data_IF_652833297640
#
_entry.id   IF_652833297640
#
_cell.length_a   1.000
_cell.length_b   1.000
_cell.length_c   1.000
_cell.angle_alpha   90.00
_cell.angle_beta   90.00
_cell.angle_gamma   90.00
#
_symmetry.space_group_name_H-M   'P 1'
#
loop_
_entity.id
_entity.type
_entity.pdbx_description
1 polymer ?
#
# COMPACT_ATOMS: atom_id res chain seq x y z
N UNK A 1 -30.58 24.12 20.91
CA UNK A 1 -29.44 25.22 20.32
C UNK A 1 -28.10 24.80 20.91
N UNK A 2 -27.00 24.89 19.78
CA UNK A 2 -25.47 24.76 20.00
C UNK A 2 -24.99 24.21 21.23
N UNK A 3 -24.68 22.98 20.33
CA UNK A 3 -23.43 22.24 20.96
C UNK A 3 -22.24 22.60 19.68
N UNK A 4 -21.80 23.25 20.34
CA UNK A 4 -20.13 23.83 19.39
C UNK A 4 -19.52 24.22 20.03
N UNK A 5 -17.68 22.98 20.26
CA UNK A 5 -17.05 23.10 20.61
C UNK A 5 -16.03 21.59 20.65
N UNK A 6 -15.60 21.12 19.37
CA UNK A 6 -14.31 21.78 19.11
C UNK A 6 -13.44 20.42 19.19
N UNK A 7 -14.07 19.29 18.91
CA UNK A 7 -12.62 18.48 18.62
C UNK A 7 -11.73 18.32 17.52
N UNK A 8 -10.51 19.24 18.11
CA UNK A 8 -9.23 19.42 17.43
C UNK A 8 -9.03 18.20 17.09
N UNK A 9 -8.98 17.27 15.96
CA UNK A 9 -8.58 16.48 15.05
C UNK A 9 -6.82 16.87 15.21
N UNK A 10 -6.10 16.42 16.55
CA UNK A 10 -4.61 16.46 16.26
C UNK A 10 -4.45 15.33 15.22
N UNK A 11 -4.18 15.58 13.89
CA UNK A 11 -3.36 14.88 12.90
C UNK A 11 -2.28 15.15 13.44
N UNK A 12 -1.21 14.03 13.79
CA UNK A 12 -0.23 13.80 13.88
C UNK A 12 0.27 13.81 13.04
N UNK A 13 1.37 14.58 12.32
CA UNK A 13 1.92 14.84 11.40
C UNK A 13 3.10 14.31 11.87
N UNK A 14 4.15 13.34 11.69
CA UNK A 14 4.92 12.71 12.02
C UNK A 14 5.71 13.33 11.12
N UNK A 15 6.69 14.32 11.13
CA UNK A 15 7.05 14.75 10.45
C UNK A 15 8.39 13.28 9.59
N UNK A 16 8.10 13.26 8.32
CA UNK A 16 8.69 12.46 7.44
C UNK A 16 10.36 12.30 7.63
N UNK A 17 10.90 11.75 8.84
CA UNK A 17 12.03 11.23 9.01
C UNK A 17 12.28 10.09 7.86
N UNK A 18 12.92 9.65 6.56
CA UNK A 18 13.10 8.77 6.24
C UNK A 18 14.30 8.34 7.45
N UNK A 19 13.80 6.38 7.57
CA UNK A 19 14.81 6.12 8.30
C UNK A 19 15.70 5.56 7.86
N UNK A 20 16.11 5.63 7.07
CA UNK A 20 17.60 5.50 6.42
C UNK A 20 17.99 6.83 5.95
N UNK A 21 19.17 7.27 6.26
CA UNK A 21 19.65 8.21 5.46
C UNK A 21 20.15 7.79 4.41
N UNK A 22 20.09 8.90 3.00
CA UNK A 22 20.76 8.86 1.48
C UNK A 22 22.11 7.97 1.59
N UNK A 23 23.02 8.47 2.72
CA UNK A 23 24.14 7.91 2.99
C UNK A 23 24.62 6.24 3.36
N UNK A 24 23.61 5.93 3.91
CA UNK A 24 23.73 4.63 4.43
C UNK A 24 23.66 3.43 3.06
N UNK A 25 23.29 4.08 1.75
CA UNK A 25 22.64 3.35 0.48
C UNK A 25 23.98 2.10 -0.02
N UNK A 26 24.66 2.33 0.54
CA UNK A 26 26.50 1.14 0.03
C UNK A 26 25.96 0.50 1.22
N UNK A 27 25.57 0.46 2.37
CA UNK A 27 25.72 -0.46 3.81
C UNK A 27 24.29 -1.09 3.50
N UNK A 28 23.34 -0.57 3.11
CA UNK A 28 22.29 -1.65 2.49
C UNK A 28 22.07 -2.58 1.43
N UNK A 29 23.50 -1.83 0.89
CA UNK A 29 22.98 -2.79 -0.80
C UNK A 29 23.36 -3.98 -0.08
N UNK A 30 24.68 -4.21 0.12
CA UNK A 30 25.24 -5.19 1.18
C UNK A 30 24.35 -6.00 1.76
N UNK A 31 23.79 -5.39 2.73
CA UNK A 31 22.69 -6.33 3.82
C UNK A 31 21.93 -6.78 2.83
N UNK A 32 20.80 -6.21 1.71
CA UNK A 32 20.10 -7.20 1.05
C UNK A 32 20.24 -7.96 -0.19
N UNK A 33 22.01 -7.72 -0.36
CA UNK A 33 22.57 -8.66 -1.25
C UNK A 33 22.57 -10.02 0.01
N UNK A 34 22.61 -9.72 0.81
CA UNK A 34 23.11 -10.87 1.54
C UNK A 34 21.78 -11.36 2.88
N UNK A 35 20.87 -10.64 2.48
CA UNK A 35 19.76 -11.50 3.11
C UNK A 35 19.28 -12.57 2.86
N UNK A 36 18.36 -13.30 3.73
CA UNK A 36 18.02 -14.48 3.45
C UNK A 36 17.03 -14.36 1.79
N UNK A 37 16.49 -15.64 2.27
CA UNK A 37 15.44 -15.71 0.74
C UNK A 37 14.09 -15.53 1.11
N UNK A 38 13.76 -15.70 2.13
CA UNK A 38 12.40 -15.32 2.77
C UNK A 38 12.42 -14.05 3.13
N UNK A 39 13.48 -13.22 3.10
CA UNK A 39 13.77 -11.40 3.85
C UNK A 39 13.86 -10.96 1.91
N UNK A 40 14.44 -11.79 0.78
CA UNK A 40 14.53 -10.91 -0.09
C UNK A 40 12.84 -11.19 -0.86
N UNK A 41 12.52 -11.96 -0.93
CA UNK A 41 11.31 -11.84 -1.34
C UNK A 41 10.64 -10.75 -0.43
N UNK A 42 9.93 -10.93 0.77
CA UNK A 42 9.90 -9.55 1.34
C UNK A 42 9.99 -8.22 0.56
N UNK A 43 11.20 -8.02 0.74
CA UNK A 43 11.88 -6.82 0.12
C UNK A 43 11.64 -6.71 -1.44
N UNK A 44 11.61 -7.58 -2.32
CA UNK A 44 11.04 -7.76 -3.40
C UNK A 44 10.02 -7.29 -3.50
N UNK A 45 8.90 -7.59 -2.79
CA UNK A 45 7.59 -7.26 -2.79
C UNK A 45 7.08 -5.86 -2.31
N UNK A 46 7.97 -5.58 -1.01
CA UNK A 46 8.19 -3.90 -0.89
C UNK A 46 8.64 -3.26 -1.94
N UNK A 47 9.74 -2.97 -2.65
CA UNK A 47 9.76 -2.63 -3.55
C UNK A 47 8.77 -2.49 -4.71
N UNK A 48 8.01 -3.71 -5.36
CA UNK A 48 7.02 -3.93 -6.23
C UNK A 48 6.00 -2.83 -5.66
N UNK A 49 5.28 -2.74 -4.43
CA UNK A 49 4.72 -2.17 -3.75
C UNK A 49 4.65 -0.37 -4.01
N UNK A 50 6.19 0.10 -3.50
CA UNK A 50 6.61 1.36 -3.49
C UNK A 50 7.04 1.45 -5.15
N UNK A 51 7.07 0.25 -6.09
CA UNK A 51 7.02 1.12 -7.69
C UNK A 51 5.48 1.54 -8.33
N UNK A 52 4.55 0.71 -7.85
CA UNK A 52 3.15 0.96 -8.26
C UNK A 52 2.41 2.03 -7.38
N UNK A 53 2.87 2.44 -6.09
CA UNK A 53 2.48 3.47 -5.69
C UNK A 53 3.18 4.99 -6.08
N UNK A 54 4.55 4.91 -6.75
CA UNK A 54 4.95 5.53 -7.15
C UNK A 54 4.73 6.13 -8.70
N UNK A 55 3.70 4.79 -9.58
CA UNK A 55 3.48 5.01 -10.43
C UNK A 55 1.94 5.74 -10.94
N UNK A 56 1.43 5.37 -9.61
CA UNK A 56 0.05 5.61 -9.12
C UNK A 56 -0.06 7.22 -8.95
N UNK A 57 0.85 7.95 -8.35
CA UNK A 57 1.12 9.22 -7.66
C UNK A 57 0.71 10.05 -8.34
N UNK A 58 0.93 10.12 -10.01
CA UNK A 58 0.87 10.99 -11.17
C UNK A 58 -0.78 10.78 -11.70
N UNK A 59 -1.32 10.03 -11.05
CA UNK A 59 -3.13 9.81 -11.46
C UNK A 59 -3.92 10.16 -11.11
N UNK A 60 -5.09 10.74 -11.35
CA UNK A 60 -6.12 10.99 -10.58
C UNK A 60 -7.03 9.85 -10.05
N UNK A 61 -7.33 10.27 -9.09
CA UNK A 61 -7.84 9.13 -7.97
C UNK A 61 -9.01 8.57 -8.41
N UNK A 62 -9.90 8.99 -8.80
CA UNK A 62 -11.30 8.59 -9.53
C UNK A 62 -10.70 8.10 -10.91
N UNK A 63 -9.98 7.57 -11.74
CA UNK A 63 -9.80 7.37 -12.86
C UNK A 63 -9.39 5.78 -12.58
N UNK A 64 -10.22 5.19 -13.31
CA UNK A 64 -10.50 3.86 -13.58
C UNK A 64 -9.50 2.77 -14.00
N UNK A 65 -8.98 2.00 -12.85
CA UNK A 65 -7.24 0.80 -12.91
C UNK A 65 -8.16 0.05 -13.88
N UNK A 66 -9.53 -0.65 -13.07
CA UNK A 66 -10.23 -1.89 -14.00
C UNK A 66 -11.62 -1.99 -13.96
N UNK A 67 -12.42 -2.86 -13.96
CA UNK A 67 -14.05 -3.03 -13.93
C UNK A 67 -14.20 -4.45 -13.77
N UNK A 68 -15.34 -4.85 -13.18
CA UNK A 68 -15.80 -6.23 -13.66
C UNK A 68 -16.66 -6.26 -14.07
N UNK A 69 -16.67 -7.22 -15.37
CA UNK A 69 -17.94 -7.39 -16.42
C UNK A 69 -18.25 -8.74 -16.05
N UNK A 70 -19.67 -8.96 -15.87
CA UNK A 70 -20.15 -10.02 -16.03
C UNK A 70 -21.37 -10.35 -16.91
N UNK A 71 -21.56 -11.69 -16.86
CA UNK A 71 -22.19 -12.53 -17.65
C UNK A 71 -23.20 -13.42 -16.87
N UNK A 72 -25.10 -13.86 -17.67
CA UNK A 72 -25.73 -15.02 -16.98
C UNK A 72 -26.16 -15.75 -17.97
N UNK A 73 -26.18 -16.81 -17.71
CA UNK A 73 -26.95 -18.18 -18.55
C UNK A 73 -28.50 -18.00 -17.99
N UNK A 74 -29.46 -17.18 -19.17
CA UNK A 74 -31.05 -17.68 -19.08
C UNK A 74 -31.49 -18.45 -20.70
N UNK A 75 -32.21 -19.55 -20.11
CA UNK A 75 -32.57 -20.52 -21.37
C UNK A 75 -31.82 -21.03 -21.90
N UNK A 76 -31.04 -21.06 -21.51
CA UNK A 76 -30.05 -22.11 -22.08
C UNK A 76 -28.72 -21.61 -23.16
N UNK A 77 -29.09 -20.02 -23.18
CA UNK A 77 -27.90 -18.70 -23.49
C UNK A 77 -27.35 -17.82 -22.47
N UNK A 78 -25.73 -18.08 -23.10
CA UNK A 78 -25.00 -16.63 -22.13
C UNK A 78 -25.96 -15.28 -23.29
N UNK A 79 -25.68 -14.26 -21.94
CA UNK A 79 -25.53 -12.98 -22.66
C UNK A 79 -24.20 -12.48 -22.48
N UNK A 80 -24.37 -11.25 -23.01
CA UNK A 80 -23.12 -10.57 -23.48
C UNK A 80 -22.95 -9.83 -22.11
N UNK A 81 -21.13 -9.85 -22.25
CA UNK A 81 -20.30 -9.36 -20.99
C UNK A 81 -21.03 -7.46 -20.73
N UNK A 82 -21.75 -7.76 -19.40
CA UNK A 82 -22.11 -6.57 -19.48
C UNK A 82 -21.14 -5.73 -18.17
N UNK A 83 -20.52 -4.71 -18.41
CA UNK A 83 -19.71 -4.04 -17.26
C UNK A 83 -20.96 -3.88 -15.96
N UNK A 84 -20.06 -3.66 -14.53
CA UNK A 84 -20.53 -3.56 -13.23
C UNK A 84 -20.16 -2.51 -12.63
N UNK A 85 -20.64 -1.86 -11.68
CA UNK A 85 -20.40 -1.27 -10.49
C UNK A 85 -19.95 -1.81 -9.24
N UNK A 86 -19.13 -0.93 -8.53
CA UNK A 86 -18.06 0.16 -8.81
C UNK A 86 -16.84 -0.82 -9.41
N UNK A 87 -16.43 0.28 -9.95
CA UNK A 87 -15.55 0.10 -11.23
C UNK A 87 -14.05 0.13 -9.85
N UNK A 88 -12.57 -0.43 -10.01
CA UNK A 88 -11.40 0.13 -9.85
C UNK A 88 -11.41 0.82 -10.15
N UNK A 89 -10.80 1.87 -8.55
CA UNK A 89 -10.31 3.44 -8.74
C UNK A 89 -8.86 3.21 -8.59
N UNK A 90 -8.20 4.64 -9.10
CA UNK A 90 -6.56 4.43 -8.57
C UNK A 90 -6.35 4.73 -6.94
N UNK A 91 -7.55 5.58 -6.90
CA UNK A 91 -7.80 5.64 -5.53
C UNK A 91 -7.77 4.42 -4.70
N UNK A 92 -8.84 3.71 -4.63
CA UNK A 92 -8.64 2.37 -3.88
C UNK A 92 -7.61 1.66 -4.08
N UNK A 93 -6.91 1.48 -5.19
CA UNK A 93 -5.60 0.66 -5.56
C UNK A 93 -4.32 1.62 -4.56
N UNK A 94 -4.67 2.82 -4.35
CA UNK A 94 -3.52 3.18 -3.46
C UNK A 94 -3.82 3.17 -2.09
N UNK A 95 -5.17 3.39 -1.68
CA UNK A 95 -5.51 2.94 -0.26
C UNK A 95 -5.05 1.49 -0.01
N UNK A 96 -5.14 0.59 -0.73
CA UNK A 96 -4.93 -1.07 -0.38
C UNK A 96 -3.54 -0.81 -0.56
N UNK A 97 -2.66 -0.38 -1.52
CA UNK A 97 -1.34 -0.49 -1.29
C UNK A 97 -0.29 -0.28 -0.26
N UNK A 98 -1.05 1.66 0.57
CA UNK A 98 -1.20 2.27 1.49
C UNK A 98 -1.60 1.54 3.04
N UNK A 99 -2.16 1.12 2.84
CA UNK A 99 -2.96 1.10 4.37
C UNK A 99 -2.58 -0.10 4.75
N UNK A 100 -2.66 -1.36 4.11
CA UNK A 100 -1.65 -2.49 4.16
C UNK A 100 -0.92 -2.74 4.90
N UNK A 101 -0.44 -4.38 5.59
CA UNK A 101 0.54 -4.04 6.06
C UNK A 101 1.75 -4.64 4.83
N UNK A 102 2.80 -4.09 4.57
CA UNK A 102 3.66 -4.08 3.26
C UNK A 102 4.50 -5.14 2.59
N UNK A 103 3.28 -6.10 2.38
CA UNK A 103 3.54 -7.13 1.11
C UNK A 103 2.49 -7.46 0.29
N UNK A 104 1.97 -6.88 0.23
CA UNK A 104 0.88 -6.41 -1.53
C UNK A 104 1.62 -6.03 -2.37
N UNK A 105 1.25 -6.77 -3.34
CA UNK A 105 1.86 -6.34 -4.80
C UNK A 105 0.63 -5.62 -5.67
N UNK A 106 0.82 -5.20 -6.48
CA UNK A 106 -0.39 -4.26 -7.39
C UNK A 106 -1.09 -5.37 -7.98
N UNK A 107 -1.23 -6.21 -8.17
CA UNK A 107 -1.67 -7.57 -8.79
C UNK A 107 -2.79 -7.90 -7.56
N UNK A 108 -2.00 -8.28 -6.36
CA UNK A 108 -2.87 -8.59 -4.95
C UNK A 108 -4.19 -7.67 -4.69
N UNK A 109 -3.63 -6.67 -4.59
CA UNK A 109 -4.64 -5.65 -4.60
C UNK A 109 -5.93 -5.65 -5.35
N UNK A 110 -5.62 -5.61 -6.96
CA UNK A 110 -6.69 -6.07 -7.66
C UNK A 110 -7.24 -7.55 -7.31
N UNK A 111 -6.51 -8.29 -7.07
CA UNK A 111 -7.35 -9.99 -6.79
C UNK A 111 -8.65 -9.76 -5.67
N UNK A 112 -7.98 -8.68 -4.23
CA UNK A 112 -8.58 -8.62 -3.13
C UNK A 112 -9.78 -7.64 -3.52
N UNK A 113 -9.67 -6.85 -4.27
CA UNK A 113 -10.77 -6.33 -4.67
C UNK A 113 -12.13 -7.18 -5.50
N UNK A 114 -11.35 -7.37 -6.41
CA UNK A 114 -12.29 -8.27 -7.47
C UNK A 114 -12.87 -9.70 -6.83
N UNK A 115 -12.31 -10.66 -5.53
CA UNK A 115 -12.72 -11.26 -4.80
C UNK A 115 -14.10 -10.86 -4.40
N UNK A 116 -13.94 -9.66 -3.43
CA UNK A 116 -14.71 -9.34 -2.87
C UNK A 116 -16.16 -8.20 -3.59
N UNK A 117 -15.86 -7.72 -4.52
CA UNK A 117 -16.62 -7.22 -5.95
C UNK A 117 -17.86 -8.80 -5.88
N UNK A 118 -17.18 -9.54 -6.84
CA UNK A 118 -17.25 -10.85 -7.32
C UNK A 118 -18.31 -11.32 -7.07
N UNK A 119 -18.13 -11.64 -5.47
CA UNK A 119 -19.27 -12.47 -4.60
C UNK A 119 -20.51 -11.26 -4.15
N UNK A 120 -20.61 -10.33 -4.13
CA UNK A 120 -21.12 -9.53 -4.01
C UNK A 120 -22.20 -9.39 -5.30
N UNK A 121 -21.48 -9.18 -6.78
CA UNK A 121 -22.26 -9.24 -7.54
C UNK A 121 -22.62 -10.29 -8.04
N UNK A 122 -22.61 -11.34 -8.05
CA UNK A 122 -23.15 -12.47 -8.41
C UNK A 122 -24.38 -12.91 -7.37
N UNK A 123 -24.66 -12.60 -6.24
CA UNK A 123 -25.37 -12.38 -5.18
C UNK A 123 -26.57 -11.46 -5.72
N UNK A 124 -26.22 -10.00 -5.97
CA UNK A 124 -26.77 -9.17 -6.48
C UNK A 124 -27.69 -9.73 -7.31
N UNK A 125 -26.87 -10.10 -8.90
CA UNK A 125 -27.49 -10.36 -9.82
C UNK A 125 -27.97 -11.08 -10.00
N UNK A 126 -28.02 -12.30 -8.96
CA UNK A 126 -28.61 -14.13 -8.78
C UNK A 126 -30.15 -13.43 -8.03
N UNK A 127 -30.30 -12.51 -7.49
CA UNK A 127 -31.70 -11.85 -6.81
C UNK A 127 -32.15 -10.74 -7.31
N UNK A 128 -31.76 -10.34 -8.75
CA UNK A 128 -32.24 -9.42 -9.08
C UNK A 128 -33.09 -9.99 -10.57
N UNK A 129 -34.27 -9.14 -10.89
CA UNK A 129 -35.16 -9.29 -12.18
C UNK A 129 -34.58 -8.16 -13.21
N UNK A 130 -34.04 -8.80 -14.15
CA UNK A 130 -34.50 -10.17 -15.37
C UNK A 130 -34.02 -11.95 -14.83
N UNK A 131 -32.99 -11.92 -14.32
CA UNK A 131 -32.17 -12.74 -14.04
C UNK A 131 -33.08 -13.95 -12.87
N UNK A 132 -33.36 -14.98 -13.49
CA UNK A 132 -34.28 -16.10 -13.22
C UNK A 132 -33.23 -16.58 -11.96
N UNK A 133 -34.22 -17.02 -10.64
CA UNK A 133 -33.89 -17.47 -10.00
C UNK A 133 -33.26 -18.88 -10.35
N UNK A 134 -31.87 -19.06 -9.77
CA UNK A 134 -31.39 -20.22 -10.18
C UNK A 134 -30.48 -20.19 -11.43
N UNK A 135 -30.09 -19.03 -12.24
CA UNK A 135 -29.20 -18.60 -13.26
C UNK A 135 -27.94 -18.80 -12.56
N UNK A 136 -27.13 -19.20 -13.40
CA UNK A 136 -25.23 -19.37 -13.60
C UNK A 136 -24.73 -17.96 -14.03
N UNK A 137 -24.25 -17.33 -13.30
CA UNK A 137 -23.50 -16.32 -13.37
C UNK A 137 -21.67 -16.20 -13.05
N UNK A 138 -21.28 -15.68 -14.62
CA UNK A 138 -20.10 -15.32 -14.30
C UNK A 138 -19.98 -13.76 -14.46
N UNK A 139 -18.23 -13.90 -13.61
CA UNK A 139 -17.61 -12.22 -13.76
C UNK A 139 -16.26 -12.49 -13.97
N UNK A 140 -15.81 -11.67 -14.74
CA UNK A 140 -14.65 -11.33 -14.96
C UNK A 140 -13.82 -10.46 -14.04
N UNK A 141 -12.29 -10.09 -14.41
CA UNK A 141 -11.95 -8.71 -13.72
C UNK A 141 -12.12 -8.21 -15.11
N UNK A 142 -11.29 -6.76 -15.94
CA UNK A 142 -11.18 -6.22 -16.82
C UNK A 142 -9.81 -4.93 -16.46
N UNK A 143 -8.75 -4.71 -17.07
CA UNK A 143 -7.95 -3.86 -16.57
C UNK A 143 -8.52 -2.51 -17.47
N UNK A 144 -8.30 -1.84 -17.34
CA UNK A 144 -8.32 -0.75 -18.14
C UNK A 144 -6.69 -0.38 -18.49
N UNK A 145 -6.58 -0.30 -20.25
CA UNK A 145 -5.22 -0.26 -20.99
C UNK A 145 -4.47 0.69 -20.40
N UNK A 146 -4.74 1.94 -19.74
CA UNK A 146 -3.69 2.48 -18.90
C UNK A 146 -3.01 2.00 -17.87
N UNK A 147 -3.87 1.13 -17.51
CA UNK A 147 -3.69 0.44 -15.91
C UNK A 147 -2.92 -1.25 -15.63
N UNK A 148 -3.09 -1.69 -17.44
CA UNK A 148 -3.14 -3.20 -17.34
C UNK A 148 -1.39 -3.28 -17.11
N UNK A 149 -1.04 -4.60 -16.27
CA UNK A 149 0.20 -4.90 -15.71
C UNK A 149 1.17 -5.48 -17.01
N UNK A 150 0.58 -5.95 -18.19
CA UNK A 150 1.25 -6.34 -19.33
C UNK A 150 1.60 -5.30 -20.13
N UNK A 151 1.03 -3.92 -20.18
CA UNK A 151 1.47 -2.60 -20.29
C UNK A 151 2.28 -1.66 -19.57
N UNK A 152 2.09 -1.71 -18.50
CA UNK A 152 2.73 -0.99 -17.54
C UNK A 152 4.25 -0.98 -17.15
N UNK A 153 4.52 -0.52 -16.14
CA UNK A 153 6.08 -0.82 -15.74
C UNK A 153 6.25 -2.26 -15.03
N UNK A 154 7.32 -2.71 -15.79
CA UNK A 154 7.68 -4.35 -15.15
C UNK A 154 7.98 -4.59 -13.87
N UNK A 155 8.39 -3.45 -12.81
CA UNK A 155 8.69 -3.45 -11.53
C UNK A 155 7.27 -3.74 -10.79
N UNK A 156 6.15 -3.36 -11.58
CA UNK A 156 4.96 -3.35 -10.93
C UNK A 156 4.54 -4.91 -10.36
N UNK A 157 5.13 -6.03 -11.22
CA UNK A 157 4.52 -7.44 -11.91
C UNK A 157 5.73 -8.64 -11.74
N UNK A 158 6.76 -7.79 -12.28
CA UNK A 158 8.43 -8.53 -13.07
C UNK A 158 8.77 -8.35 -11.27
N UNK A 159 8.87 -9.68 -10.31
CA UNK A 159 10.29 -9.35 -9.24
C UNK A 159 11.38 -9.82 -10.05
N UNK A 160 12.00 -10.04 -11.24
CA UNK A 160 13.26 -9.76 -11.40
C UNK A 160 13.51 -8.67 -12.28
N UNK A 161 12.34 -7.59 -12.44
CA UNK A 161 12.81 -6.50 -12.61
C UNK A 161 13.20 -5.47 -11.40
N UNK A 162 13.19 -6.23 -9.96
CA UNK A 162 13.28 -5.11 -9.27
C UNK A 162 14.66 -5.60 -8.99
N UNK A 163 15.45 -4.29 -8.59
CA UNK A 163 16.58 -3.80 -8.24
C UNK A 163 16.79 -3.90 -6.69
N UNK A 164 18.13 -3.97 -6.48
CA UNK A 164 18.68 -3.57 -4.22
C UNK A 164 18.24 -2.01 -4.50
N UNK A 165 18.89 -1.04 -6.04
CA UNK A 165 18.25 0.39 -5.68
C UNK A 165 16.65 1.07 -5.22
N UNK A 166 15.98 -0.24 -6.16
CA UNK A 166 14.61 -0.23 -5.95
C UNK A 166 13.90 -0.96 -4.46
N UNK A 167 14.87 -1.51 -3.79
CA UNK A 167 14.35 -1.88 -3.07
C UNK A 167 14.50 -0.88 -1.51
N UNK A 168 16.11 0.04 -1.42
CA UNK A 168 16.69 1.00 -0.77
C UNK A 168 16.06 2.17 -1.04
N UNK A 169 14.76 2.23 -2.20
CA UNK A 169 14.36 3.77 -2.51
C UNK A 169 12.95 3.41 -2.05
N UNK A 170 12.38 2.13 -1.85
CA UNK A 170 11.41 2.02 -1.29
C UNK A 170 11.37 2.26 0.23
N UNK A 171 12.36 1.52 0.39
CA UNK A 171 12.74 1.65 2.79
C UNK A 171 12.68 2.92 2.51
N UNK A 172 13.58 4.32 1.96
CA UNK A 172 13.94 5.57 2.54
C UNK A 172 12.02 6.31 2.59
N UNK A 173 11.47 5.77 1.24
CA UNK A 173 9.99 6.39 1.26
C UNK A 173 9.21 6.05 2.36
N UNK A 174 9.69 4.69 3.35
CA UNK A 174 8.78 4.16 3.87
C UNK A 174 8.44 5.12 5.21
N UNK A 175 6.82 5.30 5.59
CA UNK A 175 6.66 5.64 6.91
C UNK A 175 6.98 5.19 8.05
N UNK A 176 7.24 5.48 9.27
CA UNK A 176 7.17 4.98 10.14
C UNK A 176 5.82 3.98 10.30
N UNK A 177 6.24 2.71 10.83
CA UNK A 177 4.90 2.10 11.42
C UNK A 177 4.23 2.60 12.21
N UNK A 178 3.10 2.41 12.41
CA UNK A 178 2.37 3.17 13.80
C UNK A 178 2.58 2.38 15.02
N UNK A 179 2.55 3.16 15.87
CA UNK A 179 2.75 2.48 17.66
C UNK A 179 2.21 1.08 17.75
N UNK A 180 2.59 -0.07 18.19
CA UNK A 180 2.41 -1.10 18.31
C UNK A 180 2.77 -2.18 17.18
N UNK A 181 2.91 -1.49 15.67
CA UNK A 181 3.60 -2.51 14.73
C UNK A 181 4.71 -2.59 14.80
N UNK A 182 4.97 -4.21 14.69
CA UNK A 182 6.33 -4.67 14.30
C UNK A 182 6.56 -5.31 12.82
N UNK A 183 7.53 -4.65 12.14
CA UNK A 183 7.86 -5.55 11.07
C UNK A 183 9.33 -6.25 11.10
N UNK A 184 9.37 -7.18 11.67
CA UNK A 184 10.31 -7.87 12.22
C UNK A 184 11.49 -8.58 10.99
N UNK A 185 10.95 -8.42 10.36
CA UNK A 185 10.99 -8.91 8.55
C UNK A 185 12.39 -7.99 8.34
N UNK A 186 12.12 -6.69 8.61
CA UNK A 186 13.11 -5.11 8.49
C UNK A 186 13.89 -5.12 9.52
N UNK A 187 13.71 -5.43 10.72
CA UNK A 187 14.62 -5.62 12.29
C UNK A 187 16.41 -5.61 11.75
N UNK A 188 16.12 -6.64 11.11
CA UNK A 188 17.53 -7.24 11.14
C UNK A 188 18.61 -6.01 9.90
N UNK A 189 17.32 -5.26 8.98
CA UNK A 189 18.10 -4.74 7.74
C UNK A 189 18.02 -3.26 8.50
N UNK A 190 17.03 -2.77 9.46
CA UNK A 190 16.85 -1.18 9.56
C UNK A 190 17.53 -0.61 11.20
N UNK A 191 17.46 -1.80 11.94
CA UNK A 191 17.93 -1.21 13.37
C UNK A 191 19.53 -1.48 13.58
N UNK A 192 20.90 -2.03 12.42
CA UNK A 192 21.99 -1.44 12.31
C UNK A 192 22.37 -0.16 11.83
N UNK A 193 21.25 0.31 10.88
CA UNK A 193 21.53 2.00 10.23
C UNK A 193 21.06 2.91 11.16
N UNK A 194 20.33 2.70 12.09
CA UNK A 194 19.88 3.64 12.75
C UNK A 194 18.23 3.84 13.08
N UNK A 195 17.73 2.52 12.96
CA UNK A 195 16.02 2.82 13.66
C UNK A 195 15.86 2.41 14.83
N UNK A 196 15.06 2.81 15.50
CA UNK A 196 14.68 3.22 16.78
C UNK A 196 13.71 2.34 17.18
N UNK A 197 13.19 2.44 18.52
CA UNK A 197 12.76 1.26 18.97
C UNK A 197 11.13 1.07 18.11
N UNK A 198 10.60 1.90 17.55
CA UNK A 198 9.39 2.19 16.90
C UNK A 198 9.38 1.10 15.71
N UNK A 199 10.34 0.57 15.41
CA UNK A 199 10.59 -0.21 14.39
C UNK A 199 11.01 -2.07 15.06
N UNK A 200 10.66 -2.00 16.21
CA UNK A 200 11.00 -2.93 16.69
C UNK A 200 12.52 -3.75 16.89
N UNK A 201 13.23 -2.49 16.91
CA UNK A 201 15.06 -2.45 17.34
C UNK A 201 14.76 -2.20 19.01
N UNK A 202 15.78 -2.82 19.37
CA UNK A 202 16.19 -2.46 20.83
C UNK A 202 16.41 -1.29 21.13
N UNK A 203 15.98 -0.51 22.37
CA UNK A 203 16.74 0.79 22.66
C UNK A 203 17.96 1.14 22.64
N UNK A 204 18.67 1.76 22.08
CA UNK A 204 20.06 2.06 22.04
C UNK A 204 20.76 2.46 23.67
N UNK A 205 21.88 2.35 24.00
CA UNK A 205 22.34 2.70 25.28
C UNK A 205 22.16 4.25 25.08
N UNK A 206 22.09 5.38 23.71
CA UNK A 206 22.15 6.79 24.34
C UNK A 206 20.52 7.00 24.28
N UNK A 207 19.86 5.66 24.06
CA UNK A 207 17.95 6.57 24.12
C UNK A 207 17.79 6.76 25.83
N UNK A 208 17.99 7.79 25.98
CA UNK A 208 17.64 8.08 27.44
C UNK A 208 16.02 7.74 27.77
N UNK A 209 15.95 7.58 28.90
CA UNK A 209 14.22 6.55 29.60
C UNK A 209 13.73 7.97 29.34
N UNK A 210 12.68 8.44 28.85
CA UNK A 210 11.47 8.72 29.05
C UNK A 210 11.75 10.70 28.09
N UNK A 211 11.97 10.57 26.85
CA UNK A 211 12.00 11.23 26.22
C UNK A 211 10.67 11.40 25.23
N UNK A 212 9.58 12.02 25.85
CA UNK A 212 8.68 12.55 24.71
C UNK A 212 8.73 13.36 23.73
N UNK A 213 8.32 13.25 22.39
CA UNK A 213 8.54 13.95 21.17
C UNK A 213 8.57 15.66 21.18
N UNK A 214 9.59 15.86 21.60
CA UNK A 214 10.18 17.40 22.04
C UNK A 214 8.98 18.41 20.68
N UNK A 215 7.86 18.66 21.05
CA UNK A 215 7.36 19.93 20.49
C UNK A 215 8.09 21.25 19.72
N UNK A 216 8.31 21.08 18.55
CA UNK A 216 9.22 22.25 18.46
C UNK A 216 9.04 23.67 18.78
N UNK A 217 9.37 24.55 20.11
CA UNK A 217 9.02 25.63 20.85
C UNK A 217 9.21 26.80 19.70
N UNK A 218 8.21 27.21 19.27
CA UNK A 218 8.08 28.83 18.19
C UNK A 218 9.40 29.66 18.85
N UNK A 219 10.10 30.02 17.70
CA UNK A 219 10.94 31.34 18.17
C UNK A 219 10.48 32.24 18.59
N UNK A 220 10.97 32.87 19.97
CA UNK A 220 11.09 34.52 19.36
C UNK A 220 11.72 34.76 21.06
N UNK A 221 12.52 36.17 20.57
CA UNK A 221 13.66 36.55 21.30
C UNK A 221 13.52 36.93 22.28
N UNK A 222 14.91 36.94 23.12
CA UNK A 222 14.83 37.82 25.18
C UNK A 222 16.42 37.24 25.40
N UNK A 223 17.04 38.83 25.60
CA UNK A 223 17.61 39.53 26.80
C UNK A 223 18.57 38.22 27.08
N UNK A 224 20.31 38.42 27.02
CA UNK A 224 21.02 38.14 27.79
C UNK A 224 21.46 39.71 28.44
N UNK A 225 21.92 39.16 30.02
CA UNK A 225 22.91 40.73 30.39
C UNK A 225 23.82 40.28 30.28
#
# INVERSE_FOLDING_TARGET
MNTRLGGALVTVLACGCSIVDPSDRDELRDRIAAAPPETAEYLTRLAMNGAAVKWLQGRPPEDQVGKLQCRYQAGGQWTAWADQEPRLTVDYMRDCLLKRPFNLTYVMCKDEWYYLERQARITDLQNSLPIPGGATVECRFVWDFRYDPETGPAALTDPDAVKPDDVISSLIVLPAPPPGWALPELVPLLCPLGAGPGWGCPPRPTDLPGEEPTVPEDNEPGDRP
#
